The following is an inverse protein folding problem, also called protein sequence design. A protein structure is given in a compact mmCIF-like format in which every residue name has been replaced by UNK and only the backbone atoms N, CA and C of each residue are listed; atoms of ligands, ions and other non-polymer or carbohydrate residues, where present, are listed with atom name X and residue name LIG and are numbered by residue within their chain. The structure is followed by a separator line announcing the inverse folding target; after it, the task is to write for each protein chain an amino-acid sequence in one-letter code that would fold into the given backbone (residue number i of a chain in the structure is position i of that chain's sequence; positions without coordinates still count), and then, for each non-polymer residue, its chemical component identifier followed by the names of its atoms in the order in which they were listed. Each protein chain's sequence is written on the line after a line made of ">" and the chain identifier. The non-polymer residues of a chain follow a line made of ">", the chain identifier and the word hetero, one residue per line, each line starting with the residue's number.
data_IF_057628738473
#
_entry.id   IF_057628738473
#
_cell.length_a   1.000
_cell.length_b   1.000
_cell.length_c   1.000
_cell.angle_alpha   90.00
_cell.angle_beta   90.00
_cell.angle_gamma   90.00
#
_symmetry.space_group_name_H-M   'P 1'
#
loop_
_entity.id
_entity.type
_entity.pdbx_description
1 polymer ?
#
# COMPACT_ATOMS: atom_id res chain seq x y z
N UNK A 1 2.11 -12.07 5.37
CA UNK A 1 2.01 -12.04 3.65
C UNK A 1 2.55 -13.00 2.84
N UNK A 2 2.10 -13.41 1.77
CA UNK A 2 2.52 -14.82 1.03
C UNK A 2 3.65 -13.62 0.23
N UNK A 3 4.60 -13.88 0.28
CA UNK A 3 5.59 -13.19 -0.63
C UNK A 3 4.83 -13.38 -2.36
N UNK A 4 5.18 -12.25 -3.24
CA UNK A 4 4.94 -12.66 -4.34
C UNK A 4 3.78 -13.09 -4.75
N UNK A 5 2.67 -12.71 -3.77
CA UNK A 5 1.46 -12.64 -4.05
C UNK A 5 1.10 -10.94 -3.42
N UNK A 6 -0.38 -11.24 -4.70
CA UNK A 6 -1.14 -9.76 -4.24
C UNK A 6 -2.50 -9.56 -3.08
N UNK A 7 -2.13 -8.52 -2.30
CA UNK A 7 -3.26 -8.59 -1.31
C UNK A 7 -3.66 -7.48 -0.96
N UNK A 8 -5.44 -7.82 -1.58
CA UNK A 8 -5.62 -6.68 -1.16
C UNK A 8 -6.41 -6.14 0.30
N UNK A 9 -6.39 -4.78 0.51
CA UNK A 9 -6.52 -3.90 2.40
C UNK A 9 -8.12 -4.64 2.06
N UNK A 10 -8.18 -5.29 3.45
CA UNK A 10 -9.51 -5.48 4.15
C UNK A 10 -10.55 -4.39 4.54
N UNK A 11 -10.21 -2.94 4.80
CA UNK A 11 -10.56 -1.96 4.91
C UNK A 11 -11.54 -1.68 3.31
N UNK A 12 -10.99 -2.29 2.16
CA UNK A 12 -11.31 -1.75 1.09
C UNK A 12 -13.20 -2.44 0.88
N UNK A 13 -13.91 -2.25 1.87
CA UNK A 13 -15.40 -2.86 1.49
C UNK A 13 -16.48 -1.83 1.25
N UNK A 14 -16.36 -1.80 -0.40
CA UNK A 14 -16.80 -1.28 -1.39
C UNK A 14 -16.71 0.47 -1.02
N UNK A 15 -15.36 1.21 -0.73
CA UNK A 15 -15.10 2.76 -0.95
C UNK A 15 -14.70 2.86 -2.61
N UNK A 16 -14.04 3.86 -2.39
CA UNK A 16 -13.93 4.48 -4.20
C UNK A 16 -12.29 4.36 -3.75
N UNK A 17 -11.61 3.85 -2.60
CA UNK A 17 -10.02 4.23 -2.51
C UNK A 17 -9.08 2.76 -1.79
N UNK A 18 -9.84 2.28 -2.99
CA UNK A 18 -9.12 0.30 -2.84
C UNK A 18 -7.77 0.31 -3.03
N UNK A 19 -6.74 -0.43 -2.32
CA UNK A 19 -5.43 -0.86 -3.00
C UNK A 19 -5.07 -2.10 -2.67
N UNK A 20 -4.46 -2.43 -3.59
CA UNK A 20 -3.36 -3.98 -3.44
C UNK A 20 -1.49 -4.04 -2.57
N UNK A 21 -1.43 -4.56 -2.19
CA UNK A 21 -0.11 -4.72 -1.78
C UNK A 21 0.80 -5.98 -2.01
N UNK A 22 1.88 -5.77 -2.30
CA UNK A 22 2.67 -7.44 -2.66
C UNK A 22 4.02 -6.89 -1.64
N UNK A 23 4.21 -7.95 -0.87
CA UNK A 23 5.57 -8.66 -0.64
C UNK A 23 6.63 -9.22 -1.84
N UNK A 24 7.33 -8.66 -2.14
CA UNK A 24 8.51 -9.17 -2.92
C UNK A 24 10.15 -9.24 -2.10
N UNK A 25 10.96 -9.82 -2.74
CA UNK A 25 12.54 -10.14 -2.36
C UNK A 25 12.83 -8.48 -2.17
N UNK A 26 12.36 -7.60 -3.24
CA UNK A 26 13.18 -6.75 -3.03
C UNK A 26 12.40 -5.19 -2.38
N UNK A 27 11.34 -5.68 -1.89
CA UNK A 27 11.14 -5.31 -0.99
C UNK A 27 9.28 -4.78 -1.41
N UNK A 28 8.36 -3.70 -1.54
CA UNK A 28 7.05 -3.65 -1.65
C UNK A 28 6.27 -3.14 -3.11
N UNK A 29 5.15 -3.57 -3.55
CA UNK A 29 4.65 -2.75 -4.60
C UNK A 29 3.39 -2.78 -3.89
N UNK A 30 3.03 -1.69 -4.43
CA UNK A 30 1.38 -1.18 -4.43
C UNK A 30 1.00 -0.53 -5.65
N UNK A 31 -0.39 -1.05 -5.54
CA UNK A 31 -1.55 -0.65 -6.68
C UNK A 31 -2.71 -0.30 -6.76
N UNK A 32 -3.55 0.40 -7.33
CA UNK A 32 -4.86 0.92 -6.85
C UNK A 32 -5.59 -0.69 -7.52
N UNK A 33 -6.90 -1.14 -6.94
CA UNK A 33 -7.34 -2.05 -6.94
C UNK A 33 -7.95 -2.28 -8.56
N UNK A 34 -8.05 -1.00 -8.62
CA UNK A 34 -9.94 -0.70 -9.68
C UNK A 34 -9.64 -0.60 -10.80
N UNK A 35 -8.09 -0.36 -10.82
CA UNK A 35 -7.51 -0.83 -12.20
C UNK A 35 -7.32 -2.24 -12.86
N UNK A 36 -7.78 -2.74 -11.81
CA UNK A 36 -8.01 -4.86 -12.58
C UNK A 36 -6.47 -5.01 -12.60
N UNK A 37 -5.25 -4.19 -12.48
CA UNK A 37 -4.08 -4.96 -12.62
C UNK A 37 -3.69 -4.07 -13.65
N UNK A 38 -3.91 -2.77 -14.16
CA UNK A 38 -3.83 -2.09 -15.56
C UNK A 38 -3.01 -1.25 -15.37
N UNK A 39 -3.47 -0.51 -13.53
CA UNK A 39 -3.40 0.43 -13.68
C UNK A 39 -1.58 0.73 -12.86
N UNK A 40 -0.94 2.06 -12.64
CA UNK A 40 0.26 2.45 -12.26
C UNK A 40 1.01 0.77 -11.37
N UNK A 41 2.00 0.79 -11.15
CA UNK A 41 2.65 -0.37 -10.07
C UNK A 41 3.71 0.74 -9.57
N UNK A 42 3.55 1.22 -8.08
CA UNK A 42 4.68 1.88 -7.09
C UNK A 42 5.47 0.78 -6.67
N UNK A 43 6.72 0.79 -6.78
CA UNK A 43 7.63 0.24 -6.04
C UNK A 43 8.58 1.32 -5.05
N UNK A 44 8.41 0.02 -3.62
CA UNK A 44 9.42 0.63 -2.70
C UNK A 44 10.31 -0.29 -2.11
N UNK A 45 12.00 -0.12 -1.51
CA UNK A 45 12.36 -1.01 -0.62
C UNK A 45 11.98 -1.30 0.64
N UNK A 46 12.60 -2.56 1.30
CA UNK A 46 12.15 -2.47 2.58
C UNK A 46 12.35 -1.18 3.68
N UNK A 47 13.27 -0.40 2.87
CA UNK A 47 13.75 0.58 3.90
C UNK A 47 12.55 1.63 3.82
N UNK A 48 12.26 1.85 2.50
CA UNK A 48 10.83 3.08 2.21
C UNK A 48 9.85 2.46 3.10
N UNK A 49 9.51 1.49 3.34
CA UNK A 49 8.30 0.70 3.30
C UNK A 49 8.29 0.67 4.83
N UNK A 50 9.86 0.34 5.99
CA UNK A 50 9.70 0.44 7.03
C UNK A 50 9.69 1.98 7.69
N UNK A 51 9.78 2.86 7.17
CA UNK A 51 9.93 4.52 6.91
C UNK A 51 8.37 4.89 7.20
N UNK A 52 7.61 4.26 5.56
CA UNK A 52 6.38 5.33 5.61
C UNK A 52 5.53 4.24 6.50
N UNK A 53 5.77 3.00 7.19
CA UNK A 53 4.84 2.58 8.30
C UNK A 53 5.00 3.50 9.38
N UNK A 54 6.39 3.87 9.62
CA UNK A 54 6.77 4.43 10.90
C UNK A 54 5.97 5.83 10.82
N UNK A 55 5.91 6.38 9.67
CA UNK A 55 5.03 7.80 9.50
C UNK A 55 3.45 7.98 9.74
N UNK A 56 2.85 6.47 9.10
CA UNK A 56 1.53 6.33 9.38
C UNK A 56 1.68 6.48 10.93
N UNK A 57 1.95 5.30 11.51
CA UNK A 57 2.04 4.83 12.99
C UNK A 57 2.04 6.47 14.03
N UNK A 58 2.87 7.69 13.34
CA UNK A 58 3.25 8.82 14.02
C UNK A 58 2.23 9.57 13.53
N UNK A 59 1.11 9.69 12.65
CA UNK A 59 0.08 10.29 12.59
C UNK A 59 0.88 11.48 11.44
N UNK A 60 1.88 11.34 10.83
CA UNK A 60 2.53 12.23 9.51
C UNK A 60 1.34 12.55 8.65
N UNK A 61 0.52 11.35 8.27
CA UNK A 61 -0.18 11.80 7.26
C UNK A 61 -2.11 11.98 7.65
N UNK A 62 -2.09 12.21 8.96
CA UNK A 62 -3.40 12.66 9.15
C UNK A 62 -3.91 14.31 8.76
N UNK A 63 -5.13 14.52 8.44
CA UNK A 63 -5.55 15.57 7.96
C UNK A 63 -5.20 16.18 9.42
N UNK A 64 -4.27 17.48 9.24
CA UNK A 64 -4.49 18.52 10.11
C UNK A 64 -6.20 18.80 10.15
N UNK A 65 -6.35 18.90 11.39
CA UNK A 65 -7.78 19.49 11.75
C UNK A 65 -7.72 20.79 11.68
N UNK A 66 -8.88 20.85 10.96
CA UNK A 66 -9.18 23.20 10.45
C UNK A 66 -9.93 23.24 11.50
#
# INVERSE_FOLDING_TARGET
>A
MRINEWHKAVASNGGTNCVEVMETEDGFLVRDTKDGGSGPVLSFTHAEWEAFLAGVNNGEFDPVEA
#
